data_IF_308280261652
#
_entry.id   IF_308280261652
#
_cell.length_a   1.000
_cell.length_b   1.000
_cell.length_c   1.000
_cell.angle_alpha   90.00
_cell.angle_beta   90.00
_cell.angle_gamma   90.00
#
_symmetry.space_group_name_H-M   'P 1'
#
loop_
_entity.id
_entity.type
_entity.pdbx_description
1 polymer ?
#
# COMPACT_ATOMS: atom_id res chain seq x y z
N UNK A 1 8.30 9.06 4.28
CA UNK A 1 8.21 7.54 3.27
C UNK A 1 7.73 8.45 2.11
N UNK A 2 8.44 8.34 0.80
CA UNK A 2 7.74 8.97 -0.38
C UNK A 2 6.97 8.38 -0.94
N UNK A 3 6.35 7.10 -0.81
CA UNK A 3 5.24 6.59 -1.11
C UNK A 3 4.23 6.24 -0.69
N UNK A 4 3.53 6.64 0.75
CA UNK A 4 2.98 5.95 1.78
C UNK A 4 1.46 6.50 1.11
N UNK A 5 1.34 7.67 0.35
CA UNK A 5 -0.03 7.99 -0.08
C UNK A 5 -0.52 6.81 -1.53
N UNK A 6 0.61 6.48 -2.38
CA UNK A 6 0.44 5.03 -3.40
C UNK A 6 0.17 3.93 -2.55
N UNK A 7 1.02 3.83 -1.50
CA UNK A 7 0.32 2.43 -0.52
C UNK A 7 -0.79 2.19 -0.29
N UNK A 8 -1.86 3.87 0.36
CA UNK A 8 -2.87 3.98 0.50
C UNK A 8 -4.08 3.56 -0.97
N UNK A 9 -3.10 4.06 -1.97
CA UNK A 9 -4.07 4.56 -3.20
C UNK A 9 -4.46 3.03 -3.84
N UNK A 10 -3.38 1.87 -3.70
CA UNK A 10 -3.21 0.21 -3.73
C UNK A 10 -3.87 -0.76 -3.01
N UNK A 11 -4.57 -0.57 -1.93
CA UNK A 11 -5.36 -0.99 -0.75
C UNK A 11 -4.19 -1.60 0.22
N UNK A 12 -2.73 -1.01 0.21
CA UNK A 12 -2.01 -1.68 1.31
C UNK A 12 -1.92 -1.13 2.85
N UNK A 13 -3.63 -1.05 2.92
CA UNK A 13 -3.55 -0.92 4.69
C UNK A 13 -4.67 -2.07 4.44
N UNK A 14 -4.64 -2.86 6.05
CA UNK A 14 -4.91 -3.85 6.41
C UNK A 14 -6.37 -3.66 6.21
N UNK A 15 -7.23 -2.49 6.62
CA UNK A 15 -8.45 -2.00 6.24
C UNK A 15 -9.43 -1.44 5.11
N UNK A 16 -8.14 -1.62 4.08
CA UNK A 16 -8.88 -0.70 3.14
C UNK A 16 -8.90 -2.13 1.88
N UNK A 17 -9.78 -1.75 0.76
CA UNK A 17 -9.17 -2.42 -0.31
C UNK A 17 -8.81 -1.20 -1.93
N UNK A 18 -8.73 -1.83 -2.72
CA UNK A 18 -7.31 -0.86 -3.87
C UNK A 18 -8.53 -0.07 -3.84
N UNK A 19 -8.09 1.78 -4.80
CA UNK A 19 -8.49 2.51 -5.37
C UNK A 19 -9.86 3.60 -3.77
N UNK A 20 -8.93 3.73 -2.15
CA UNK A 20 -9.65 4.22 -1.33
C UNK A 20 -10.53 3.49 -1.12
N UNK A 21 -11.36 2.27 -1.70
CA UNK A 21 -12.54 1.27 -0.92
C UNK A 21 -12.19 1.08 0.41
N UNK A 22 -13.11 0.89 1.01
CA UNK A 22 -12.93 0.37 2.42
C UNK A 22 -14.03 -0.58 3.13
N UNK A 23 -13.88 -2.12 3.62
CA UNK A 23 -14.28 -3.12 3.74
C UNK A 23 -15.74 -2.46 4.24
N UNK A 24 -16.15 -2.00 4.69
CA UNK A 24 -17.56 -1.13 5.25
C UNK A 24 -18.48 -0.25 4.15
N UNK A 25 -17.86 0.17 3.22
CA UNK A 25 -18.72 0.54 2.25
C UNK A 25 -19.89 -0.66 1.11
N UNK A 26 -20.63 -0.02 1.15
CA UNK A 26 -21.56 -0.82 0.75
C UNK A 26 -21.33 -1.65 -1.08
N UNK A 27 -21.30 -2.61 -0.77
CA UNK A 27 -20.64 -2.87 -2.55
C UNK A 27 -19.66 -3.25 -2.85
N UNK A 28 -18.55 -2.40 -2.28
CA UNK A 28 -17.21 -2.28 -2.68
C UNK A 28 -16.26 -3.45 -2.97
N UNK A 29 -16.77 -4.57 -1.96
CA UNK A 29 -16.29 -6.19 -2.49
C UNK A 29 -16.85 -6.69 -3.32
N UNK A 30 -17.83 -6.92 -4.01
CA UNK A 30 -18.67 -6.90 -4.93
C UNK A 30 -17.68 -6.45 -6.46
N UNK A 31 -17.59 -4.96 -5.80
CA UNK A 31 -17.08 -4.59 -7.25
C UNK A 31 -15.72 -4.27 -7.35
N UNK A 32 -14.96 -4.53 -6.24
CA UNK A 32 -13.60 -5.36 -7.09
C UNK A 32 -13.21 -6.80 -7.30
N UNK A 33 -14.40 -7.68 -7.02
CA UNK A 33 -14.47 -8.68 -7.48
C UNK A 33 -14.63 -9.17 -8.88
N UNK A 34 -15.91 -7.98 -8.81
CA UNK A 34 -16.25 -8.17 -10.79
C UNK A 34 -15.40 -7.59 -11.47
N UNK A 35 -14.41 -6.33 -10.72
CA UNK A 35 -13.21 -5.95 -11.39
C UNK A 35 -11.97 -6.69 -12.05
N UNK A 36 -11.81 -7.53 -11.16
CA UNK A 36 -10.69 -8.66 -10.71
C UNK A 36 -11.24 -10.05 -11.57
N UNK A 37 -12.38 -10.60 -11.62
CA UNK A 37 -13.06 -11.21 -12.77
C UNK A 37 -12.36 -11.63 -13.97
N UNK A 38 -12.17 -12.77 -14.11
CA UNK A 38 -11.44 -13.28 -15.91
C UNK A 38 -12.46 -13.89 -16.32
N UNK A 39 -11.91 -14.46 -17.04
CA UNK A 39 -13.01 -15.82 -17.68
C UNK A 39 -13.20 -16.96 -17.24
N UNK A 40 -11.76 -17.48 -16.41
CA UNK A 40 -12.22 -18.55 -15.56
C UNK A 40 -12.30 -18.16 -13.87
N UNK A 41 -11.54 -17.16 -13.69
CA UNK A 41 -11.33 -16.73 -12.52
C UNK A 41 -12.27 -15.67 -11.96
N UNK A 42 -12.87 -16.11 -10.55
CA UNK A 42 -13.73 -14.98 -9.85
C UNK A 42 -13.19 -14.84 -8.39
N UNK A 43 -12.41 -13.64 -8.08
CA UNK A 43 -11.37 -13.80 -6.64
C UNK A 43 -13.03 -14.10 -5.97
N UNK A 44 -12.39 -14.41 -4.70
CA UNK A 44 -13.12 -14.15 -3.38
C UNK A 44 -12.44 -13.37 -2.61
N UNK A 45 -12.93 -12.02 -2.79
CA UNK A 45 -12.18 -11.00 -1.58
C UNK A 45 -12.80 -11.20 -0.08
N UNK A 46 -12.15 -11.20 0.53
CA UNK A 46 -12.05 -10.85 2.01
C UNK A 46 -13.36 -10.71 2.77
N UNK A 47 -14.24 -11.08 3.75
CA UNK A 47 -15.29 -10.16 4.50
C UNK A 47 -14.87 -8.93 5.24
N UNK A 48 -13.61 -8.89 5.44
CA UNK A 48 -13.58 -7.76 6.82
C UNK A 48 -11.83 -7.53 6.72
N UNK A 49 -11.60 -6.91 7.30
CA UNK A 49 -10.02 -6.19 7.49
C UNK A 49 -9.33 -7.62 8.37
N UNK A 50 -7.78 -7.33 7.74
CA UNK A 50 -6.91 -8.24 8.27
C UNK A 50 -6.05 -7.31 9.48
N UNK A 51 -5.35 -8.03 10.08
CA UNK A 51 -4.52 -7.95 11.50
C UNK A 51 -4.07 -6.64 10.96
N UNK A 52 -3.66 -5.52 11.84
CA UNK A 52 -2.84 -4.79 12.03
C UNK A 52 -1.46 -5.11 12.54
N UNK A 53 -0.67 -4.31 11.96
CA UNK A 53 0.78 -4.65 11.95
C UNK A 53 0.95 -5.10 13.83
N UNK A 54 0.78 -4.48 14.82
CA UNK A 54 0.97 -5.07 15.80
C UNK A 54 0.12 -6.52 16.22
N UNK A 55 -1.06 -6.46 15.78
CA UNK A 55 -2.41 -7.87 16.02
C UNK A 55 -1.84 -8.12 15.19
N UNK A 56 -0.76 -8.32 13.88
CA UNK A 56 -0.04 -9.41 13.24
C UNK A 56 0.51 -10.09 14.41
N UNK A 57 1.78 -9.55 15.10
CA UNK A 57 2.33 -10.95 15.34
C UNK A 57 2.00 -11.21 16.50
N UNK A 58 0.52 -10.56 17.34
CA UNK A 58 0.07 -11.43 18.53
C UNK A 58 -0.92 -12.73 17.55
N UNK A 59 -1.14 -12.79 16.48
CA UNK A 59 -1.40 -13.56 15.62
C UNK A 59 -0.65 -14.74 15.24
N UNK A 60 0.86 -14.44 14.82
CA UNK A 60 1.42 -15.27 15.30
C UNK A 60 1.71 -16.38 16.17
N UNK A 61 1.95 -15.35 16.98
CA UNK A 61 2.14 -16.17 18.81
C UNK A 61 0.98 -16.58 19.29
N UNK A 62 -0.17 -16.54 18.89
CA UNK A 62 -1.62 -17.35 18.54
C UNK A 62 -1.66 -18.42 17.94
N UNK A 63 -0.26 -18.46 17.03
CA UNK A 63 -0.45 -19.63 16.29
C UNK A 63 -1.49 -19.35 14.14
N UNK A 64 -2.45 -18.38 14.85
CA UNK A 64 -3.19 -18.11 13.82
C UNK A 64 -2.24 -18.07 12.23
N UNK A 65 -1.61 -17.48 12.29
CA UNK A 65 -0.95 -16.90 11.29
C UNK A 65 0.45 -17.85 10.97
N UNK A 66 0.28 -18.54 10.04
CA UNK A 66 1.99 -19.71 9.54
C UNK A 66 2.48 -19.39 8.44
N UNK A 67 1.77 -18.08 7.85
CA UNK A 67 3.13 -17.52 6.94
C UNK A 67 2.64 -16.20 6.83
N UNK A 68 4.41 -15.12 6.94
CA UNK A 68 4.42 -14.12 7.42
C UNK A 68 5.67 -13.89 5.61
N UNK A 69 4.90 -12.74 4.86
CA UNK A 69 5.59 -12.32 3.77
C UNK A 69 5.83 -10.84 4.00
N UNK A 70 7.35 -10.66 4.32
CA UNK A 70 7.36 -9.22 5.22
C UNK A 70 8.03 -8.55 3.36
N UNK A 71 8.00 -7.62 3.01
CA UNK A 71 8.37 -6.47 1.43
C UNK A 71 8.64 -5.49 2.07
N UNK A 72 10.08 -4.61 1.46
CA UNK A 72 9.78 -3.20 1.99
C UNK A 72 9.92 -2.67 3.11
N UNK A 73 9.95 -3.61 4.22
CA UNK A 73 10.20 -2.80 5.61
C UNK A 73 10.88 -3.61 6.61
N UNK A 74 11.04 -3.32 7.95
CA UNK A 74 12.04 -4.47 8.88
C UNK A 74 11.22 -3.88 10.09
N UNK A 75 10.20 -5.02 10.56
CA UNK A 75 9.59 -5.16 11.92
C UNK A 75 10.67 -5.53 12.93
N UNK A 76 11.44 -5.90 13.39
CA UNK A 76 12.39 -6.12 13.97
C UNK A 76 12.97 -5.12 14.41
N UNK A 77 12.72 -3.99 13.92
CA UNK A 77 13.23 -2.75 14.37
C UNK A 77 12.34 -1.39 14.43
N UNK A 78 11.49 -1.25 13.55
CA UNK A 78 10.63 -0.56 13.43
C UNK A 78 9.33 -0.50 13.84
N UNK A 79 9.01 -1.66 14.81
CA UNK A 79 7.75 -1.72 15.48
C UNK A 79 7.48 -1.79 17.29
N UNK A 80 6.79 -1.36 17.71
CA UNK A 80 7.09 -1.38 19.20
C UNK A 80 7.13 -2.26 19.60
N UNK A 81 7.60 -2.47 20.78
CA UNK A 81 8.09 -4.00 21.53
C UNK A 81 8.92 -4.81 20.54
N UNK A 82 10.00 -4.50 20.42
CA UNK A 82 10.86 -5.17 19.46
C UNK A 82 11.17 -6.46 19.71
N UNK A 83 11.23 -6.91 21.17
CA UNK A 83 11.52 -7.95 21.49
C UNK A 83 10.61 -8.98 21.52
N UNK A 84 9.56 -8.60 21.68
CA UNK A 84 8.08 -9.42 21.16
C UNK A 84 7.73 -10.08 19.61
N UNK A 85 8.10 -8.63 18.74
CA UNK A 85 8.14 -8.90 17.33
C UNK A 85 8.97 -9.82 17.07
N UNK A 86 10.54 -10.31 17.42
CA UNK A 86 11.24 -10.70 17.45
C UNK A 86 11.13 -12.04 17.75
N UNK A 87 10.47 -12.38 18.94
CA UNK A 87 10.39 -13.60 19.22
C UNK A 87 8.84 -14.30 18.47
N UNK A 88 8.07 -13.63 17.97
CA UNK A 88 6.90 -13.68 17.33
C UNK A 88 7.71 -14.27 15.76
N UNK A 89 8.73 -13.63 15.30
CA UNK A 89 9.28 -14.15 13.85
C UNK A 89 9.77 -15.22 14.16
N UNK A 90 10.45 -15.77 15.21
CA UNK A 90 11.46 -17.13 15.58
C UNK A 90 10.20 -18.45 15.51
N UNK A 91 8.91 -17.68 16.23
CA UNK A 91 7.84 -18.62 16.20
C UNK A 91 7.09 -18.90 14.93
N UNK A 92 7.39 -18.14 13.93
CA UNK A 92 6.39 -18.26 12.63
C UNK A 92 7.10 -19.42 11.63
N UNK A 93 5.86 -19.91 11.53
CA UNK A 93 6.54 -21.55 10.50
C UNK A 93 6.93 -20.85 9.30
N UNK A 94 6.29 -20.28 8.62
CA UNK A 94 7.40 -19.45 7.35
C UNK A 94 7.49 -17.64 6.93
N UNK A 95 8.83 -17.25 7.29
CA UNK A 95 9.05 -15.95 7.32
C UNK A 95 9.91 -15.96 5.32
N UNK A 96 9.15 -15.26 4.74
CA UNK A 96 9.79 -15.20 3.58
C UNK A 96 9.89 -13.75 3.44
N UNK A 97 11.10 -13.15 2.51
CA UNK A 97 11.67 -12.09 3.20
C UNK A 97 11.83 -11.23 1.61
N UNK A 98 11.50 -10.05 1.11
CA UNK A 98 11.55 -9.17 0.16
C UNK A 98 12.89 -8.28 0.90
N UNK A 99 14.10 -8.60 0.18
CA UNK A 99 15.11 -7.40 0.58
C UNK A 99 16.02 -7.03 -0.47
N UNK A 100 16.19 -5.79 -0.35
CA UNK A 100 17.20 -5.17 -1.26
C UNK A 100 18.69 -4.66 -0.57
N UNK A 101 18.61 -5.07 0.69
CA UNK A 101 20.07 -5.20 1.38
C UNK A 101 20.59 -6.34 2.13
N UNK A 102 22.24 -6.64 1.65
CA UNK A 102 22.41 -8.00 1.80
C UNK A 102 22.28 -7.95 3.76
N UNK A 103 22.53 -7.05 4.36
CA UNK A 103 22.64 -7.51 5.65
C UNK A 103 21.49 -6.23 6.15
N UNK A 104 20.56 -7.26 6.66
CA UNK A 104 19.42 -6.31 7.79
C UNK A 104 19.13 -7.37 9.68
N UNK A 105 18.67 -6.57 10.23
CA UNK A 105 17.87 -7.68 12.08
C UNK A 105 16.89 -7.89 11.07
N UNK A 106 15.95 -8.10 10.20
CA UNK A 106 15.13 -9.01 9.46
C UNK A 106 15.05 -10.26 9.14
N UNK A 107 16.57 -10.37 8.36
CA UNK A 107 17.40 -11.42 7.75
C UNK A 107 17.86 -12.68 8.78
N UNK A 108 17.87 -12.85 9.95
CA UNK A 108 18.31 -13.41 10.38
C UNK A 108 16.98 -14.88 10.49
N UNK A 109 15.68 -13.88 10.52
CA UNK A 109 14.29 -14.59 10.89
C UNK A 109 13.96 -15.31 9.64
N UNK A 110 14.35 -15.28 8.45
CA UNK A 110 13.74 -15.60 7.01
C UNK A 110 14.37 -17.16 7.09
N UNK A 111 12.58 -17.80 6.27
CA UNK A 111 13.03 -19.03 5.99
C UNK A 111 13.40 -18.53 4.48
N UNK A 112 13.23 -17.86 3.74
CA UNK A 112 13.28 -17.31 2.29
C UNK A 112 13.39 -15.99 2.03
N UNK A 113 14.72 -15.51 2.04
CA UNK A 113 14.96 -14.30 0.96
C UNK A 113 14.86 -14.62 -0.51
N UNK A 114 14.06 -13.27 -0.75
CA UNK A 114 13.94 -13.16 -2.41
C UNK A 114 14.27 -11.65 -2.51
N UNK A 115 15.57 -11.76 -3.64
CA UNK A 115 16.55 -10.71 -3.81
C UNK A 115 15.64 -9.92 -4.60
N UNK A 116 15.08 -8.05 -3.77
CA UNK A 116 14.53 -7.41 -4.39
C UNK A 116 15.02 -6.43 -5.12
N UNK A 117 14.69 -5.63 -5.83
CA UNK A 117 15.25 -4.70 -6.03
C UNK A 117 15.23 -3.10 -5.69
N UNK A 118 16.33 -2.33 -5.54
CA UNK A 118 16.76 -1.37 -4.38
C UNK A 118 15.84 -0.02 -5.52
N UNK A 119 15.88 1.40 -4.92
CA UNK A 119 15.27 2.34 -5.25
C UNK A 119 16.16 2.78 -6.92
N UNK A 120 17.35 2.62 -6.94
CA UNK A 120 17.86 3.27 -8.14
C UNK A 120 17.70 2.29 -8.90
N UNK A 121 17.12 1.13 -9.18
CA UNK A 121 16.73 0.19 -9.43
C UNK A 121 15.18 0.07 -10.09
N UNK A 122 14.18 0.30 -9.47
CA UNK A 122 13.06 0.06 -9.35
C UNK A 122 12.22 1.17 -10.37
N UNK A 123 11.69 0.70 -11.09
CA UNK A 123 10.49 0.94 -12.47
C UNK A 123 9.00 0.93 -12.07
N UNK A 124 8.55 2.46 -11.79
CA UNK A 124 7.11 2.57 -11.31
C UNK A 124 6.62 4.03 -11.03
N UNK A 125 5.48 4.60 -10.37
CA UNK A 125 5.06 5.52 -9.86
C UNK A 125 5.32 5.86 -8.22
N UNK A 126 5.58 6.75 -8.09
CA UNK A 126 5.29 6.94 -6.46
C UNK A 126 4.43 8.39 -6.08
N UNK A 127 3.57 8.31 -5.57
CA UNK A 127 2.47 9.39 -4.70
C UNK A 127 2.90 10.09 -3.70
N UNK A 128 3.21 11.24 -3.69
CA UNK A 128 3.82 12.22 -2.66
C UNK A 128 2.41 12.67 -1.97
N UNK A 129 2.88 13.48 -0.60
CA UNK A 129 1.85 13.96 0.49
C UNK A 129 0.68 15.12 -0.39
N UNK A 130 0.84 15.43 -1.27
CA UNK A 130 0.37 16.51 -2.23
C UNK A 130 -0.78 15.59 -3.27
N UNK A 131 -0.78 14.73 -3.23
CA UNK A 131 -1.04 13.58 -4.35
C UNK A 131 -0.52 13.86 -5.63
N UNK A 132 0.55 13.83 -5.56
CA UNK A 132 0.98 13.95 -6.98
C UNK A 132 2.14 12.64 -7.21
N UNK A 133 1.15 12.53 -8.49
CA UNK A 133 1.95 11.06 -8.94
C UNK A 133 3.46 11.63 -9.77
N UNK A 134 4.08 10.36 -9.28
CA UNK A 134 5.77 11.15 -10.19
C UNK A 134 5.95 9.63 -10.77
N UNK A 135 6.58 9.90 -12.12
CA UNK A 135 7.30 8.53 -12.42
C UNK A 135 8.61 8.06 -12.06
N UNK A 136 8.77 7.10 -11.48
CA UNK A 136 9.76 6.61 -11.09
C UNK A 136 10.59 5.53 -12.03
N UNK A 137 11.38 6.87 -12.76
CA UNK A 137 12.89 5.34 -13.30
C UNK A 137 13.90 4.59 -13.13
N UNK A 138 13.73 3.74 -13.19
CA UNK A 138 15.34 2.97 -12.76
C UNK A 138 16.58 3.78 -13.31
N UNK A 139 17.63 3.83 -12.58
CA UNK A 139 19.02 4.70 -13.17
C UNK A 139 19.83 3.47 -13.29
N UNK A 140 19.60 2.31 -12.37
CA UNK A 140 20.71 1.11 -12.92
C UNK A 140 19.69 -0.25 -12.92
N UNK A 141 20.22 -1.46 -13.44
CA UNK A 141 19.92 -2.40 -13.72
C UNK A 141 19.86 -3.29 -12.53
N UNK A 142 18.90 -4.37 -11.99
CA UNK A 142 18.40 -4.86 -10.92
C UNK A 142 20.00 -6.06 -10.62
N UNK A 143 20.42 -5.51 -9.23
CA UNK A 143 21.95 -6.70 -8.87
C UNK A 143 21.60 -8.30 -9.07
N UNK A 144 22.80 -8.98 -10.06
CA UNK A 144 22.23 -10.54 -9.86
C UNK A 144 20.80 -10.45 -10.39
N UNK A 145 20.68 -11.97 -9.45
CA UNK A 145 19.28 -12.39 -9.25
C UNK A 145 18.02 -11.41 -8.55
N UNK A 146 18.38 -9.97 -8.99
CA UNK A 146 17.36 -9.11 -7.74
C UNK A 146 16.29 -9.23 -9.12
N UNK A 147 15.14 -8.97 -8.20
CA UNK A 147 13.74 -8.58 -9.38
C UNK A 147 13.10 -8.02 -8.71
N UNK A 148 11.79 -7.10 -9.33
CA UNK A 148 11.08 -5.97 -8.93
C UNK A 148 9.89 -6.76 -7.99
N UNK A 149 9.60 -6.09 -7.00
CA UNK A 149 8.64 -6.63 -6.31
C UNK A 149 7.39 -7.19 -6.81
N UNK A 150 6.95 -5.87 -7.93
CA UNK A 150 6.01 -6.82 -8.35
C UNK A 150 6.09 -7.79 -9.26
N UNK A 151 7.11 -8.24 -9.94
CA UNK A 151 7.47 -9.47 -10.69
C UNK A 151 7.40 -10.70 -9.82
N UNK A 152 7.87 -10.51 -8.84
CA UNK A 152 8.04 -11.54 -7.18
C UNK A 152 6.83 -12.00 -6.88
N UNK A 153 5.75 -11.18 -6.96
CA UNK A 153 4.60 -11.04 -6.46
C UNK A 153 4.08 -11.71 -7.74
N UNK A 154 3.68 -11.49 -8.84
CA UNK A 154 3.32 -12.27 -10.06
C UNK A 154 3.68 -13.57 -10.31
N UNK A 155 5.07 -13.58 -10.04
CA UNK A 155 6.20 -15.03 -10.35
C UNK A 155 5.18 -16.07 -9.42
N UNK A 156 5.28 -15.99 -8.00
CA UNK A 156 4.18 -16.38 -7.06
C UNK A 156 2.80 -16.94 -7.43
N UNK A 157 2.69 -15.60 -7.75
CA UNK A 157 1.05 -15.96 -8.26
C UNK A 157 0.48 -16.99 -9.12
N UNK A 158 1.64 -16.86 -10.10
CA UNK A 158 1.31 -17.92 -11.25
C UNK A 158 1.78 -19.28 -10.87
N UNK A 159 2.64 -19.54 -9.80
CA UNK A 159 2.91 -20.83 -9.13
C UNK A 159 1.59 -21.57 -8.47
N UNK A 160 1.43 -19.95 -8.00
CA UNK A 160 -0.23 -20.74 -7.25
C UNK A 160 -1.28 -21.01 -7.88
N UNK A 161 -1.31 -21.01 -9.12
CA UNK A 161 -2.31 -21.12 -10.08
C UNK A 161 -3.04 -19.85 -10.86
N UNK A 162 -2.64 -19.13 -10.64
CA UNK A 162 -3.58 -17.50 -11.03
C UNK A 162 -2.48 -17.30 -11.91
N UNK A 163 -2.41 -17.56 -12.98
CA UNK A 163 -1.30 -17.19 -14.04
C UNK A 163 -2.15 -16.02 -15.13
N UNK A 164 -3.42 -16.37 -15.27
CA UNK A 164 -4.36 -15.70 -16.16
C UNK A 164 -4.36 -14.28 -15.58
N UNK A 165 -4.58 -14.19 -14.05
CA UNK A 165 -4.86 -12.84 -13.49
C UNK A 165 -3.34 -11.74 -13.42
N UNK A 166 -2.24 -12.60 -13.55
CA UNK A 166 -0.47 -11.84 -13.31
C UNK A 166 0.16 -12.12 -14.41
N UNK A 167 -0.38 -12.22 -15.74
CA UNK A 167 0.69 -12.06 -16.79
C UNK A 167 0.82 -10.44 -17.40
N UNK A 168 1.82 -10.36 -16.07
CA UNK A 168 2.28 -8.69 -16.56
C UNK A 168 3.76 -8.61 -17.14
N UNK A 169 3.71 -7.69 -18.30
CA UNK A 169 5.14 -7.53 -18.68
C UNK A 169 6.07 -6.50 -18.25
N UNK A 170 5.50 -5.12 -18.04
CA UNK A 170 5.80 -4.11 -17.19
C UNK A 170 4.92 -4.04 -16.72
N UNK A 171 5.31 -2.58 -15.03
CA UNK A 171 4.97 -1.70 -14.95
C UNK A 171 3.36 -0.85 -15.44
N UNK A 172 3.73 -0.26 -16.99
CA UNK A 172 2.53 0.34 -17.37
C UNK A 172 1.43 -0.49 -17.25
N UNK A 173 1.65 -1.27 -17.61
CA UNK A 173 0.05 -2.79 -17.61
C UNK A 173 -0.68 -2.73 -16.36
N UNK A 174 -0.08 -2.93 -14.65
CA UNK A 174 -0.31 -2.65 -13.72
C UNK A 174 -0.99 -1.08 -13.27
N UNK A 175 -0.30 -0.43 -13.67
CA UNK A 175 -0.37 1.26 -13.41
C UNK A 175 -1.73 1.32 -14.18
N UNK A 176 -2.29 1.25 -15.38
CA UNK A 176 -3.29 0.80 -16.26
C UNK A 176 -4.48 0.13 -15.78
N UNK A 177 -4.44 -1.04 -15.37
CA UNK A 177 -5.40 -1.76 -14.66
C UNK A 177 -5.95 -0.78 -12.81
N UNK A 178 -4.52 -0.44 -12.68
CA UNK A 178 -4.83 0.63 -10.99
C UNK A 178 -5.51 1.66 -11.23
N UNK A 179 -5.22 2.40 -12.46
CA UNK A 179 -6.14 3.66 -13.13
C UNK A 179 -7.42 3.04 -13.52
N UNK A 180 -7.74 2.11 -14.24
CA UNK A 180 -9.14 1.59 -14.65
C UNK A 180 -10.09 1.30 -13.75
N UNK A 181 -9.49 0.24 -12.26
CA UNK A 181 -10.13 0.45 -11.36
C UNK A 181 -10.89 1.45 -10.44
N UNK A 182 -9.67 2.64 -10.58
CA UNK A 182 -10.15 3.74 -9.71
C UNK A 182 -10.99 4.73 -10.49
N UNK A 183 -11.80 4.55 -11.78
CA UNK A 183 -12.60 5.16 -12.36
C UNK A 183 -14.06 4.16 -12.25
N UNK A 184 -13.64 2.69 -12.58
CA UNK A 184 -14.67 2.03 -12.49
C UNK A 184 -15.56 1.84 -11.63
N UNK A 185 -17.07 2.07 -12.03
CA UNK A 185 -18.40 2.58 -10.98
C UNK A 185 -18.39 3.19 -10.51
N UNK A 186 -17.41 4.16 -10.57
CA UNK A 186 -17.39 5.53 -9.94
C UNK A 186 -18.07 6.31 -9.74
N UNK A 187 -18.75 7.20 -8.85
CA UNK A 187 -19.85 8.37 -8.67
C UNK A 187 -20.83 7.90 -9.64
N UNK A 188 -21.18 6.62 -9.86
CA UNK A 188 -22.79 6.19 -10.21
C UNK A 188 -24.03 6.27 -9.03
N UNK A 189 -24.97 6.96 -9.19
CA UNK A 189 -25.84 7.34 -8.45
C UNK A 189 -26.38 6.67 -7.10
N UNK A 190 -26.16 5.22 -7.25
CA UNK A 190 -26.57 4.30 -6.07
C UNK A 190 -24.98 3.85 -5.22
N UNK A 191 -23.67 4.85 -5.55
CA UNK A 191 -22.40 4.40 -5.04
C UNK A 191 -21.73 5.22 -4.61
N UNK A 192 -20.85 5.59 -3.35
CA UNK A 192 -20.23 7.15 -2.91
C UNK A 192 -19.14 7.05 -3.64
N UNK A 193 -19.51 8.43 -4.62
CA UNK A 193 -18.08 9.10 -4.81
C UNK A 193 -16.83 8.88 -4.04
N UNK A 194 -15.71 8.69 -4.86
CA UNK A 194 -14.54 8.53 -4.27
C UNK A 194 -13.69 9.72 -4.81
N UNK A 195 -12.69 10.21 -4.47
CA UNK A 195 -12.28 11.23 -4.50
C UNK A 195 -10.81 10.46 -5.12
N UNK A 196 -10.24 9.68 -5.40
CA UNK A 196 -9.01 8.97 -6.04
C UNK A 196 -9.98 8.16 -7.22
N UNK A 197 -9.63 9.20 -7.93
CA UNK A 197 -9.92 8.78 -9.66
C UNK A 197 -8.55 9.26 -10.25
N UNK A 198 -7.87 8.28 -11.32
CA UNK A 198 -6.95 8.59 -12.05
C UNK A 198 -7.21 8.13 -13.44
N UNK A 199 -8.65 7.56 -13.74
CA UNK A 199 -9.31 6.96 -15.02
C UNK A 199 -8.96 7.76 -16.45
N UNK A 200 -8.57 9.18 -15.73
CA UNK A 200 -8.14 9.66 -17.02
C UNK A 200 -6.83 9.74 -17.63
N UNK A 201 -5.87 8.53 -16.76
CA UNK A 201 -4.71 8.19 -17.17
C UNK A 201 -4.76 6.88 -17.65
N UNK A 202 -5.95 6.24 -18.29
CA UNK A 202 -5.74 4.61 -18.35
C UNK A 202 -5.36 5.27 -20.63
N UNK A 203 -4.82 4.33 -20.85
CA UNK A 203 -4.66 4.32 -22.52
C UNK A 203 -3.74 4.72 -22.57
N UNK A 204 -3.06 5.58 -22.04
CA UNK A 204 -1.33 6.00 -21.93
C UNK A 204 -0.78 4.98 -23.10
N UNK A 205 -0.25 3.85 -22.84
CA UNK A 205 0.48 2.90 -23.55
C UNK A 205 1.90 2.74 -22.40
N UNK A 206 2.83 2.14 -22.68
CA UNK A 206 4.08 2.23 -22.54
C UNK A 206 4.57 3.83 -22.91
N UNK A 207 4.90 4.63 -24.05
CA UNK A 207 5.22 5.45 -24.25
C UNK A 207 5.13 6.69 -23.49
N UNK A 208 3.26 6.73 -23.19
CA UNK A 208 2.74 7.88 -22.16
C UNK A 208 3.12 7.22 -20.71
N UNK A 209 3.02 6.46 -20.29
CA UNK A 209 3.42 6.19 -19.12
C UNK A 209 4.73 6.67 -18.68
N UNK A 210 6.01 6.06 -19.59
CA UNK A 210 7.33 6.34 -19.85
C UNK A 210 7.48 8.13 -19.44
N UNK A 211 6.93 8.58 -20.19
CA UNK A 211 6.39 10.47 -20.40
C UNK A 211 5.73 11.24 -19.42
N UNK A 212 5.02 10.24 -18.33
CA UNK A 212 4.17 10.66 -17.33
C UNK A 212 4.63 12.05 -16.97
N UNK A 213 4.43 13.29 -17.44
CA UNK A 213 4.70 14.12 -16.37
C UNK A 213 4.24 14.12 -14.51
N UNK A 214 4.81 14.43 -13.67
CA UNK A 214 3.95 14.94 -12.49
C UNK A 214 2.90 15.89 -12.19
N UNK A 215 1.58 15.04 -11.91
CA UNK A 215 0.13 15.22 -12.11
C UNK A 215 -0.42 15.11 -10.74
N UNK A 216 -1.40 15.75 -10.29
CA UNK A 216 -2.24 15.56 -8.92
C UNK A 216 -3.58 15.38 -8.84
N UNK A 217 -3.67 13.64 -8.48
CA UNK A 217 -5.06 13.52 -8.51
C UNK A 217 -6.19 14.23 -8.25
N UNK A 218 -7.32 14.20 -8.51
CA UNK A 218 -8.14 13.16 -9.11
C UNK A 218 -7.41 13.55 -10.89
N UNK A 219 -7.66 12.69 -11.48
CA UNK A 219 -7.54 12.79 -12.70
C UNK A 219 -8.49 11.95 -13.85
N UNK A 220 -9.38 12.87 -14.80
CA UNK A 220 -10.37 12.37 -14.99
C UNK A 220 -10.70 12.74 -16.31
N UNK A 221 -11.59 12.68 -17.09
CA UNK A 221 -12.32 13.08 -18.60
C UNK A 221 -12.53 14.88 -18.44
N UNK A 222 -12.46 15.41 -17.09
CA UNK A 222 -13.72 16.71 -16.88
C UNK A 222 -12.36 17.17 -16.50
N UNK A 223 -11.23 16.37 -16.21
CA UNK A 223 -10.04 17.33 -15.28
C UNK A 223 -8.54 16.54 -15.65
N UNK A 224 -8.57 16.86 -16.85
CA UNK A 224 -7.40 16.04 -17.61
C UNK A 224 -5.89 16.18 -16.99
N UNK A 225 -5.78 17.64 -16.51
CA UNK A 225 -4.90 18.02 -16.20
C UNK A 225 -4.27 18.12 -14.40
N UNK A 226 -5.24 17.07 -13.95
CA UNK A 226 -5.06 17.12 -12.72
C UNK A 226 -6.05 17.70 -11.72
N UNK A 227 -5.90 17.53 -10.45
CA UNK A 227 -6.98 18.30 -9.92
C UNK A 227 -6.30 18.92 -8.17
N UNK A 228 -5.48 20.29 -8.71
CA UNK A 228 -4.57 20.97 -7.34
C UNK A 228 -5.09 21.02 -6.23
N UNK A 229 -6.00 21.44 -5.75
CA UNK A 229 -6.93 21.47 -4.87
C UNK A 229 -8.11 20.71 -4.71
N UNK A 230 -8.55 20.03 -3.47
CA UNK A 230 -9.56 19.19 -3.84
C UNK A 230 -10.96 20.25 -2.84
N UNK A 231 -12.08 19.98 -3.11
CA UNK A 231 -13.18 20.75 -2.08
C UNK A 231 -13.25 22.58 -2.94
N UNK A 232 -12.76 22.72 -3.44
CA UNK A 232 -12.90 24.16 -3.72
C UNK A 232 -14.41 24.64 -4.03
N UNK A 233 -15.39 23.65 -5.07
CA UNK A 233 -16.42 23.41 -4.65
C UNK A 233 -17.59 23.45 -3.40
N UNK A 234 -16.72 23.29 -2.45
CA UNK A 234 -17.58 22.96 -1.36
C UNK A 234 -17.96 21.79 -0.94
N UNK A 235 -17.94 20.75 -1.98
CA UNK A 235 -18.59 19.30 -1.89
C UNK A 235 -17.83 18.66 -0.95
N UNK A 236 -17.78 18.73 0.08
CA UNK A 236 -16.35 17.64 1.26
C UNK A 236 -16.93 16.43 1.15
N UNK A 237 -15.98 14.95 0.71
CA UNK A 237 -16.41 14.00 1.47
C UNK A 237 -17.14 13.30 2.16
N UNK A 238 -18.22 13.65 2.77
CA UNK A 238 -19.14 13.17 3.34
C UNK A 238 -20.29 13.04 3.07
N UNK A 239 -21.55 11.86 3.60
CA UNK A 239 -22.72 11.48 3.22
C UNK A 239 -23.59 13.03 2.49
N UNK A 240 -23.00 14.24 3.40
CA UNK A 240 -24.21 15.38 2.83
C UNK A 240 -23.01 16.41 2.43
N UNK A 241 -22.12 16.18 1.82
CA UNK A 241 -21.28 17.45 0.89
C UNK A 241 -20.80 18.30 1.86
N UNK A 242 -20.99 18.29 3.86
CA UNK A 242 -20.24 19.21 4.19
C UNK A 242 -19.18 18.87 5.18
N UNK A 243 -18.81 19.76 5.41
CA UNK A 243 -17.32 19.75 6.29
C UNK A 243 -18.12 19.39 7.59
N UNK A 244 -17.02 18.69 8.56
CA UNK A 244 -17.82 18.51 9.57
C UNK A 244 -16.83 19.21 11.12
N UNK A 245 -17.64 19.65 11.60
CA UNK A 245 -16.85 20.51 12.70
C UNK A 245 -17.12 19.61 14.13
N UNK A 246 -15.80 18.90 14.15
CA UNK A 246 -15.83 18.42 15.80
C UNK A 246 -15.10 19.12 17.12
N UNK A 247 -16.28 18.95 17.98
CA UNK A 247 -15.30 19.90 19.40
C UNK A 247 -14.62 18.70 20.01
N UNK A 248 -13.30 18.68 19.96
CA UNK A 248 -12.77 17.57 20.79
C UNK A 248 -12.28 18.32 22.24
N UNK A 249 -12.48 17.27 23.61
CA UNK A 249 -11.72 17.30 24.71
C UNK A 249 -10.62 17.35 24.91
N UNK A 250 -9.35 17.53 24.87
CA UNK A 250 -8.27 17.10 25.41
C UNK A 250 -7.85 16.66 26.72
N UNK A 251 -7.15 15.32 26.00
CA UNK A 251 -7.05 14.23 26.94
C UNK A 251 -5.31 14.42 27.45
N UNK A 252 -4.32 13.73 28.47
CA UNK A 252 -3.26 13.75 28.52
C UNK A 252 -3.00 11.90 28.04
N UNK A 253 -2.06 11.74 27.93
CA UNK A 253 -1.17 10.78 27.55
C UNK A 253 -1.82 9.46 28.96
N UNK A 254 -2.13 8.32 28.48
CA UNK A 254 -2.59 7.63 29.39
C UNK A 254 -1.15 6.45 30.17
N UNK A 255 -0.29 7.10 29.98
CA UNK A 255 1.19 6.78 30.64
C UNK A 255 1.59 7.52 31.45
N UNK A 256 1.20 7.69 32.84
CA UNK A 256 1.36 9.24 33.99
C UNK A 256 3.09 8.73 34.32
N UNK A 257 3.20 9.61 34.42
CA UNK A 257 4.75 9.77 35.37
C UNK A 257 4.34 9.05 37.06
N UNK A 258 5.66 8.26 37.19
CA UNK A 258 5.47 7.59 38.40
C UNK A 258 7.13 8.09 39.14
N UNK A 259 7.15 7.67 40.57
CA UNK A 259 8.62 7.69 41.04
C UNK A 259 9.55 6.40 40.26
N UNK A 260 8.95 5.30 40.04
CA UNK A 260 9.63 4.49 39.28
C UNK A 260 9.86 4.94 37.89
N UNK A 261 9.19 5.66 37.45
CA UNK A 261 9.20 6.28 35.86
C UNK A 261 8.96 7.75 35.51
N UNK A 262 10.13 8.60 36.06
CA UNK A 262 9.77 10.18 36.30
C UNK A 262 9.86 11.23 35.18
N UNK A 263 10.54 10.15 34.27
CA UNK A 263 10.47 11.12 32.98
C UNK A 263 9.62 10.58 31.66
N UNK A 264 9.71 11.23 30.76
CA UNK A 264 8.93 10.94 29.59
C UNK A 264 9.73 11.09 28.52
N UNK A 265 10.20 9.62 27.98
CA UNK A 265 10.88 9.60 26.58
C UNK A 265 9.71 9.89 25.22
N UNK A 266 10.29 10.55 24.20
CA UNK A 266 10.16 11.24 22.99
C UNK A 266 11.27 10.68 22.04
N UNK A 267 10.37 9.72 20.64
CA UNK A 267 11.49 9.44 19.78
C UNK A 267 11.18 10.43 18.44
N UNK A 268 12.07 10.57 17.95
CA UNK A 268 12.61 11.99 16.58
C UNK A 268 12.95 11.00 15.62
N UNK A 269 13.38 12.17 14.59
CA UNK A 269 13.83 12.03 13.54
C UNK A 269 15.14 12.92 13.70
N UNK A 270 15.79 12.44 12.83
CA UNK A 270 16.97 13.43 12.62
C UNK A 270 17.24 13.70 10.68
N UNK A 271 17.38 14.80 10.18
CA UNK A 271 17.71 15.13 8.95
C UNK A 271 18.36 14.04 8.12
N UNK A 272 19.38 13.68 8.47
CA UNK A 272 20.65 13.12 7.86
C UNK A 272 20.53 10.89 8.09
N UNK A 273 19.47 10.92 8.82
CA UNK A 273 19.36 9.54 8.42
C UNK A 273 17.63 9.13 8.34
N UNK A 274 17.71 8.18 7.93
CA UNK A 274 16.32 7.41 7.50
C UNK A 274 16.11 6.32 8.44
N UNK A 275 14.37 6.32 8.70
CA UNK A 275 14.26 4.93 8.87
C UNK A 275 14.44 3.95 8.30
N UNK A 276 14.43 2.75 8.66
CA UNK A 276 14.94 1.31 7.93
C UNK A 276 13.37 1.07 7.90
#
# INVERSE_FOLDING_TARGET
QPNAMGGREVGGLTNQLAAHMDYHTPGARELVSRFWATGTLTPNVPEGPGYKAVELFEAIERGEIKALWVMATNPAISLPDAARVRAALEKCPLVIVSECAAHTDLLPYADIVLPASGWSEKDGTVTNSERRISRQRGMLPPPGDARHDWWIIAEVAKRLGFAEAFEYSHPWEIFGEHARLSGFENGLADRPKRLFDISGLVGLGRDGYDALAPIQWPVTDQAPQGTARLFEDGDFATANGRAKLLAIKPQGPEQALSAAYPLRLNTGRIRDQWHT
#
